data_IF_803100800759
#
_entry.id   IF_803100800759
#
_cell.length_a   1.000
_cell.length_b   1.000
_cell.length_c   1.000
_cell.angle_alpha   90.00
_cell.angle_beta   90.00
_cell.angle_gamma   90.00
#
_symmetry.space_group_name_H-M   'P 1'
#
loop_
_entity.id
_entity.type
_entity.pdbx_description
1 polymer ?
#
# COMPACT_ATOMS: atom_id res chain seq x y z
N UNK A 1 2.51 -2.30 0.13
CA UNK A 1 2.83 -1.96 -1.76
C UNK A 1 1.80 -2.17 -2.56
N UNK A 2 1.73 -2.89 -2.64
CA UNK A 2 0.66 -3.68 -3.39
C UNK A 2 -0.58 -2.32 -4.09
N UNK A 3 -1.33 -2.00 -2.97
CA UNK A 3 -2.21 -0.95 -3.08
C UNK A 3 -2.03 0.44 -3.37
N UNK A 4 -0.36 0.78 -3.35
CA UNK A 4 0.28 1.50 -3.74
C UNK A 4 0.63 1.61 -5.21
N UNK A 5 1.23 0.41 -5.33
CA UNK A 5 1.51 0.06 -6.83
C UNK A 5 0.00 -0.02 -7.65
N UNK A 6 -1.21 -0.68 -7.38
CA UNK A 6 -2.12 -0.69 -7.55
C UNK A 6 -2.89 1.04 -8.16
N UNK A 7 -3.19 2.00 -6.97
CA UNK A 7 -3.32 2.97 -6.99
C UNK A 7 -1.80 4.14 -8.26
N UNK A 8 -0.64 3.45 -8.17
CA UNK A 8 0.41 4.13 -9.11
C UNK A 8 -0.11 3.63 -10.59
N UNK A 9 -0.76 2.76 -10.95
CA UNK A 9 -1.23 2.32 -12.11
C UNK A 9 -2.66 2.55 -12.82
N UNK A 10 -3.66 3.18 -11.61
CA UNK A 10 -4.78 4.07 -11.89
C UNK A 10 -4.07 5.28 -12.24
N UNK A 11 -3.14 6.16 -11.77
CA UNK A 11 -2.61 7.37 -12.12
C UNK A 11 -2.00 7.50 -13.52
N UNK A 12 -1.53 6.55 -13.45
CA UNK A 12 -0.46 5.97 -14.91
C UNK A 12 -2.08 5.93 -16.23
N UNK A 13 -2.59 5.43 -15.72
CA UNK A 13 -4.33 5.00 -16.83
C UNK A 13 -4.92 6.55 -16.97
N UNK A 14 -4.92 7.21 -15.56
CA UNK A 14 -5.96 8.35 -16.20
C UNK A 14 -4.68 9.81 -16.64
N UNK A 15 -3.68 9.94 -16.81
CA UNK A 15 -2.78 10.60 -17.33
C UNK A 15 -1.87 9.50 -19.01
N UNK A 16 -2.40 9.05 -19.19
CA UNK A 16 -2.44 8.18 -20.48
C UNK A 16 -3.19 8.94 -21.63
N UNK A 17 -3.00 9.97 -22.17
CA UNK A 17 -4.12 10.60 -23.57
C UNK A 17 -4.68 9.34 -24.80
N UNK A 18 -3.39 8.06 -24.70
CA UNK A 18 -3.87 7.27 -25.91
C UNK A 18 -5.06 5.91 -25.55
N UNK A 19 -5.15 6.22 -24.59
CA UNK A 19 -6.75 5.69 -24.17
C UNK A 19 -8.32 6.13 -23.79
N UNK A 20 -8.91 5.39 -24.62
CA UNK A 20 -9.84 5.71 -24.41
C UNK A 20 -10.63 5.69 -22.97
N UNK A 21 -11.79 6.67 -23.04
CA UNK A 21 -12.31 6.61 -21.46
C UNK A 21 -12.59 5.38 -21.02
N UNK A 22 -13.43 5.20 -22.11
CA UNK A 22 -14.45 3.65 -21.93
C UNK A 22 -12.94 2.51 -20.92
N UNK A 23 -11.73 2.40 -21.76
CA UNK A 23 -11.02 1.60 -21.64
C UNK A 23 -10.53 1.82 -19.88
N UNK A 24 -10.03 3.33 -19.36
CA UNK A 24 -9.93 3.77 -18.42
C UNK A 24 -10.83 3.29 -17.14
N UNK A 25 -12.53 3.41 -16.81
CA UNK A 25 -13.43 3.16 -16.82
C UNK A 25 -13.31 1.81 -16.03
N UNK A 26 -12.92 1.09 -17.20
CA UNK A 26 -12.68 -0.66 -16.91
C UNK A 26 -12.00 -1.05 -16.05
N UNK A 27 -10.36 -0.35 -16.91
CA UNK A 27 -9.53 -1.20 -15.26
C UNK A 27 -9.25 -0.22 -14.05
N UNK A 28 -9.86 0.91 -13.60
CA UNK A 28 -10.41 2.17 -12.94
C UNK A 28 -11.26 1.04 -12.14
N UNK A 29 -12.34 0.55 -12.49
CA UNK A 29 -13.02 -0.10 -11.87
C UNK A 29 -12.88 -1.52 -11.45
N UNK A 30 -12.12 -2.12 -12.09
CA UNK A 30 -11.15 -3.39 -11.51
C UNK A 30 -9.93 -3.04 -10.48
N UNK A 31 -9.19 -2.03 -10.53
CA UNK A 31 -8.52 -1.05 -9.30
C UNK A 31 -9.40 -0.94 -8.56
N UNK A 32 -10.33 -0.77 -8.21
CA UNK A 32 -11.62 -0.35 -6.81
C UNK A 32 -12.03 -1.28 -6.34
N UNK A 33 -12.14 -2.42 -6.79
CA UNK A 33 -13.03 -3.68 -6.69
C UNK A 33 -11.43 -4.51 -5.84
N UNK A 34 -10.21 -4.00 -6.26
CA UNK A 34 -8.64 -4.93 -5.23
C UNK A 34 -8.81 -4.26 -4.23
N UNK A 35 -8.70 -3.20 -4.38
CA UNK A 35 -8.47 -1.98 -3.24
C UNK A 35 -9.90 -2.11 -2.09
N UNK A 36 -11.05 -1.83 -2.58
CA UNK A 36 -11.92 -2.08 -1.64
C UNK A 36 -13.44 -3.07 -1.71
N UNK A 37 -13.03 -3.83 -0.97
CA UNK A 37 -13.84 -4.74 -0.67
C UNK A 37 -15.61 -4.73 -1.41
N UNK A 38 -15.88 -5.87 -1.98
CA UNK A 38 -17.24 -5.98 -2.64
C UNK A 38 -17.78 -5.94 -1.21
N UNK A 39 -18.78 -5.05 -1.15
CA UNK A 39 -19.55 -5.19 0.82
C UNK A 39 -20.73 -5.18 0.14
N UNK A 40 -20.78 -6.33 0.03
CA UNK A 40 -22.61 -7.34 -0.53
C UNK A 40 -23.74 -6.66 0.16
N UNK A 41 -23.18 -5.89 1.58
CA UNK A 41 -24.01 -5.23 2.67
C UNK A 41 -24.75 -4.07 2.07
N UNK A 42 -25.92 -3.95 1.49
CA UNK A 42 -26.69 -2.43 1.17
C UNK A 42 -26.81 -1.38 2.08
N UNK A 43 -26.29 -1.45 3.32
CA UNK A 43 -26.66 -0.63 3.78
C UNK A 43 -24.94 -0.09 4.50
N UNK A 44 -24.18 -0.23 3.78
CA UNK A 44 -22.70 0.31 4.05
C UNK A 44 -22.78 1.36 2.52
N UNK A 45 -23.04 2.61 3.06
CA UNK A 45 -22.73 3.56 1.35
C UNK A 45 -21.09 3.34 1.42
N UNK A 46 -20.27 3.43 2.05
CA UNK A 46 -18.74 3.47 1.63
C UNK A 46 -18.21 2.32 1.50
N UNK A 47 -17.48 1.65 0.26
CA UNK A 47 -16.60 1.35 0.50
C UNK A 47 -15.17 1.29 1.43
N UNK A 48 -15.18 0.39 2.58
CA UNK A 48 -13.95 0.60 3.36
C UNK A 48 -12.83 0.10 2.76
N UNK A 49 -11.63 0.41 2.61
CA UNK A 49 -10.39 0.29 2.35
C UNK A 49 -9.95 -1.93 2.90
N UNK A 50 -9.55 -2.56 2.35
CA UNK A 50 -9.38 -3.60 1.96
C UNK A 50 -7.96 -3.72 3.50
N UNK A 51 -7.09 -3.34 2.91
CA UNK A 51 -6.11 -2.52 3.96
C UNK A 51 -6.00 -1.31 4.75
N UNK A 52 -5.98 -1.46 6.10
CA UNK A 52 -5.92 -0.63 6.85
C UNK A 52 -4.79 -0.46 7.45
N UNK A 53 -3.87 0.57 7.36
CA UNK A 53 -3.26 0.91 7.94
C UNK A 53 -3.08 1.88 9.12
N UNK A 54 -2.34 1.74 10.73
CA UNK A 54 -2.70 2.16 11.89
C UNK A 54 -1.90 4.11 11.60
N UNK A 55 -2.15 4.71 12.65
CA UNK A 55 -1.91 6.31 13.08
C UNK A 55 -1.47 6.77 11.87
N UNK A 56 -0.47 7.75 11.90
CA UNK A 56 -0.32 8.68 11.18
C UNK A 56 -0.05 8.43 9.74
N UNK A 57 0.64 7.40 9.44
CA UNK A 57 0.85 6.41 8.22
C UNK A 57 -0.47 6.31 7.62
N UNK A 58 -1.52 5.24 8.32
CA UNK A 58 -2.34 5.45 7.95
C UNK A 58 -3.47 6.53 7.55
N UNK A 59 -3.62 7.76 7.98
CA UNK A 59 -4.07 8.72 7.88
C UNK A 59 -3.46 9.52 6.42
N UNK A 60 -2.41 9.19 5.78
CA UNK A 60 -1.69 9.40 5.00
C UNK A 60 -2.16 8.71 3.62
N UNK A 61 -1.87 7.11 3.61
CA UNK A 61 -2.47 6.48 3.12
C UNK A 61 -4.35 6.32 2.34
N UNK A 62 -4.66 6.40 3.14
CA UNK A 62 -6.36 6.75 3.47
C UNK A 62 -6.84 8.15 2.20
N UNK A 63 -6.19 9.58 3.09
CA UNK A 63 -6.49 10.28 2.35
C UNK A 63 -5.53 10.41 0.95
N UNK A 64 -4.17 10.27 0.59
CA UNK A 64 -3.11 11.10 -0.54
C UNK A 64 -3.10 9.72 -0.76
N UNK A 65 -3.15 8.53 -0.86
CA UNK A 65 -2.97 7.62 -1.60
C UNK A 65 -4.09 6.67 -1.85
N UNK A 66 -5.21 6.61 -1.25
CA UNK A 66 -6.90 5.95 -1.53
C UNK A 66 -7.63 6.87 -1.92
N UNK A 67 -7.42 8.19 -1.53
CA UNK A 67 -8.13 9.71 -1.91
C UNK A 67 -10.08 9.37 -1.05
N UNK A 68 -9.80 8.19 -0.03
CA UNK A 68 -11.00 8.20 0.94
C UNK A 68 -11.63 9.08 1.64
N UNK A 69 -10.69 9.86 2.06
CA UNK A 69 -10.55 10.89 2.95
C UNK A 69 -10.60 11.88 2.96
N UNK A 70 -11.14 13.47 3.06
CA UNK A 70 -10.52 14.69 2.96
C UNK A 70 -9.87 14.94 4.17
N UNK A 71 -9.18 14.27 4.87
CA UNK A 71 -8.48 14.64 5.65
C UNK A 71 -7.02 14.81 5.26
N UNK A 72 -6.39 15.68 5.97
CA UNK A 72 -5.12 16.37 5.36
C UNK A 72 -3.75 14.94 6.37
N UNK A 73 -3.64 14.28 5.02
CA UNK A 73 -2.37 13.24 6.49
C UNK A 73 -0.94 13.71 5.58
N UNK A 74 -0.41 14.13 6.61
CA UNK A 74 0.98 15.16 7.12
C UNK A 74 1.83 14.13 5.94
N UNK A 75 2.82 14.44 5.27
CA UNK A 75 4.11 13.76 4.88
C UNK A 75 5.29 13.95 5.82
N UNK A 76 5.11 14.70 7.26
CA UNK A 76 6.36 14.80 7.72
C UNK A 76 6.86 13.42 8.42
N UNK A 77 5.77 12.77 8.67
CA UNK A 77 6.40 11.10 8.97
C UNK A 77 6.76 10.19 8.20
N UNK A 78 7.89 9.48 8.71
CA UNK A 78 9.07 8.40 7.48
C UNK A 78 7.60 7.38 6.91
N UNK A 79 7.05 7.15 7.47
CA UNK A 79 6.10 5.98 6.77
C UNK A 79 5.72 6.81 5.52
N UNK A 80 4.45 8.10 5.93
CA UNK A 80 3.84 8.66 4.51
C UNK A 80 5.06 9.01 3.54
N UNK A 81 6.16 9.21 3.88
CA UNK A 81 7.05 9.75 2.83
C UNK A 81 7.69 8.92 2.24
N UNK A 82 7.66 7.23 2.43
CA UNK A 82 7.93 6.03 2.05
C UNK A 82 6.89 5.76 1.06
N UNK A 83 5.70 5.73 1.49
CA UNK A 83 4.34 5.23 0.86
C UNK A 83 4.43 6.31 -0.47
N UNK A 84 4.37 7.82 -0.15
CA UNK A 84 4.85 8.81 -1.34
C UNK A 84 5.65 8.90 -2.22
N UNK A 85 7.10 8.22 -1.84
CA UNK A 85 8.30 7.84 -2.83
C UNK A 85 7.61 6.34 -3.32
N UNK A 86 7.29 5.46 -3.03
CA UNK A 86 7.10 4.15 -3.54
C UNK A 86 5.89 4.46 -4.61
N UNK A 87 4.69 5.00 -4.28
CA UNK A 87 3.84 5.52 -5.56
C UNK A 87 4.27 5.96 -6.64
N UNK A 88 5.76 7.49 -6.17
CA UNK A 88 5.91 8.27 -7.42
C UNK A 88 6.83 7.18 -8.30
N UNK A 89 7.77 6.45 -7.50
CA UNK A 89 8.49 4.98 -8.18
C UNK A 89 7.82 4.28 -9.01
N UNK A 90 6.43 3.77 -8.78
CA UNK A 90 6.16 2.85 -9.23
C UNK A 90 5.61 3.48 -10.75
N UNK A 91 4.59 4.86 -10.13
CA UNK A 91 4.17 5.37 -11.72
C UNK A 91 5.25 5.86 -12.68
N UNK A 92 6.72 6.24 -12.23
CA UNK A 92 7.62 6.61 -13.12
C UNK A 92 7.94 4.96 -14.23
N UNK A 93 7.62 4.20 -13.30
CA UNK A 93 8.84 3.06 -13.82
C UNK A 93 7.36 2.30 -14.95
N UNK A 94 6.14 2.02 -14.27
CA UNK A 94 5.07 2.17 -15.49
C UNK A 94 5.04 2.97 -16.80
N UNK A 95 5.22 3.89 -16.82
CA UNK A 95 4.91 5.43 -17.90
C UNK A 95 6.33 4.97 -18.58
N UNK A 96 7.22 4.48 -17.91
CA UNK A 96 8.83 4.70 -18.19
C UNK A 96 8.67 2.89 -19.58
N UNK A 97 8.26 2.13 -18.60
CA UNK A 97 8.16 0.69 -19.35
C UNK A 97 7.35 0.36 -20.66
N UNK A 98 6.24 1.09 -20.37
CA UNK A 98 5.23 1.19 -21.48
C UNK A 98 5.90 1.74 -22.47
N UNK A 99 6.28 3.20 -22.28
CA UNK A 99 6.95 3.65 -23.60
C UNK A 99 7.87 2.87 -24.47
N UNK A 100 9.00 2.48 -23.32
CA UNK A 100 9.55 1.74 -24.09
C UNK A 100 9.56 0.62 -24.57
N UNK A 101 8.30 -0.18 -24.20
CA UNK A 101 8.07 -1.76 -24.84
C UNK A 101 6.95 -1.16 -26.25
N UNK A 102 6.81 -0.33 -26.45
CA UNK A 102 5.47 -0.18 -26.91
C UNK A 102 7.26 0.72 -28.11
N UNK A 103 7.58 1.61 -28.07
CA UNK A 103 9.01 1.67 -28.82
C UNK A 103 9.52 0.60 -29.73
N UNK A 104 9.89 -0.08 -28.60
CA UNK A 104 10.54 -1.71 -29.64
C UNK A 104 9.77 -2.83 -30.05
N UNK A 105 8.21 -1.89 -29.97
CA UNK A 105 7.42 -2.92 -31.32
C UNK A 105 6.90 -4.31 -30.09
N UNK A 106 7.21 -4.10 -28.75
CA UNK A 106 6.63 -5.32 -28.14
C UNK A 106 5.35 -5.11 -28.11
N UNK A 107 4.43 -4.14 -27.67
CA UNK A 107 2.95 -3.83 -27.60
C UNK A 107 2.65 -2.71 -28.70
N UNK A 108 1.72 -3.34 -29.40
CA UNK A 108 1.20 -2.17 -30.30
C UNK A 108 0.20 -0.88 -29.93
N UNK A 109 -0.09 -1.06 -28.66
CA UNK A 109 -0.57 0.03 -27.99
C UNK A 109 -0.64 -0.17 -26.67
N UNK A 110 -1.23 1.26 -26.00
CA UNK A 110 -1.13 1.07 -24.69
C UNK A 110 -1.97 0.16 -24.13
N UNK A 111 -3.27 -0.15 -24.76
CA UNK A 111 -3.93 -1.08 -24.14
C UNK A 111 -3.84 -2.43 -24.27
N UNK A 112 -2.94 -3.03 -25.00
CA UNK A 112 -2.18 -4.30 -25.08
C UNK A 112 -0.94 -4.36 -23.70
N UNK A 113 -0.44 -3.00 -23.51
CA UNK A 113 0.27 -3.28 -22.47
C UNK A 113 -0.37 -3.38 -21.01
N UNK A 114 -1.23 -2.29 -20.52
CA UNK A 114 -2.31 -2.42 -19.83
C UNK A 114 -2.86 -4.20 -19.38
N UNK A 115 -3.29 -4.27 -20.47
CA UNK A 115 -3.92 -5.68 -20.33
C UNK A 115 -3.02 -6.78 -19.97
N UNK A 116 -1.75 -7.13 -20.42
CA UNK A 116 -0.60 -7.58 -19.72
C UNK A 116 -0.02 -7.80 -18.23
N UNK A 117 -0.34 -6.17 -18.19
CA UNK A 117 -0.03 -5.85 -16.58
C UNK A 117 -0.83 -6.14 -15.66
N UNK A 118 -2.00 -5.77 -16.11
CA UNK A 118 -3.43 -6.51 -15.34
C UNK A 118 -3.47 -7.80 -15.27
N UNK A 119 -3.49 -8.87 -16.07
CA UNK A 119 -3.02 -10.08 -16.24
C UNK A 119 -2.07 -10.63 -15.28
N UNK A 120 -0.55 -9.97 -15.35
CA UNK A 120 0.21 -10.31 -14.70
C UNK A 120 0.01 -10.09 -12.87
N UNK A 121 -1.21 -8.80 -12.70
CA UNK A 121 -0.82 -8.11 -11.50
C UNK A 121 -1.93 -9.19 -10.60
N UNK A 122 -3.52 -9.69 -11.08
CA UNK A 122 -4.71 -9.98 -10.76
C UNK A 122 -4.36 -11.68 -11.01
N UNK A 123 -4.00 -12.04 -11.68
CA UNK A 123 -3.88 -13.70 -12.32
C UNK A 123 -3.20 -14.29 -11.77
N UNK A 124 -1.76 -13.33 -12.07
CA UNK A 124 0.08 -14.42 -12.05
C UNK A 124 0.26 -14.04 -10.40
N UNK A 125 0.00 -12.79 -9.53
CA UNK A 125 0.61 -12.93 -8.77
C UNK A 125 -0.13 -13.29 -7.37
N UNK A 126 0.89 -14.25 -6.77
CA UNK A 126 0.11 -15.19 -5.82
C UNK A 126 0.67 -14.53 -4.38
N UNK A 127 -0.19 -14.58 -3.30
CA UNK A 127 0.00 -13.92 -2.06
C UNK A 127 -0.27 -15.16 -1.16
N UNK A 128 0.66 -14.99 0.09
CA UNK A 128 -0.24 -15.90 1.50
C UNK A 128 -0.60 -14.73 2.01
N UNK A 129 -1.63 -15.41 2.48
CA UNK A 129 -2.28 -14.68 3.84
C UNK A 129 -1.99 -16.31 5.43
N UNK A 130 -1.73 -15.19 6.43
CA UNK A 130 -1.04 -16.11 7.32
C UNK A 130 -1.95 -15.35 8.32
N UNK A 131 -3.24 -16.14 9.29
CA UNK A 131 -3.60 -15.74 9.74
C UNK A 131 -3.36 -16.18 11.35
N UNK A 132 -3.29 -14.87 12.13
CA UNK A 132 -3.03 -15.32 13.56
C UNK A 132 -3.88 -15.66 14.78
N UNK A 133 -3.75 -16.49 15.30
CA UNK A 133 -5.06 -16.39 16.97
C UNK A 133 -4.73 -15.67 17.57
N UNK A 134 -3.68 -14.61 17.83
CA UNK A 134 -3.22 -13.44 19.02
C UNK A 134 -2.38 -12.60 18.22
N UNK A 135 -2.05 -11.34 19.01
CA UNK A 135 -1.18 -10.81 18.29
C UNK A 135 0.29 -11.01 19.17
N UNK A 136 0.10 -11.56 19.88
CA UNK A 136 1.68 -12.60 20.28
C UNK A 136 2.57 -13.96 19.31
N UNK A 137 1.21 -14.45 18.56
CA UNK A 137 1.98 -14.75 17.13
C UNK A 137 2.00 -14.12 16.11
N UNK A 138 1.35 -13.20 15.93
CA UNK A 138 1.36 -12.21 14.88
C UNK A 138 2.77 -11.78 14.73
N UNK A 139 3.16 -11.27 15.42
CA UNK A 139 4.75 -10.85 16.47
C UNK A 139 6.02 -11.59 15.95
N UNK A 140 6.13 -13.48 16.83
CA UNK A 140 6.55 -14.58 16.30
C UNK A 140 6.68 -14.87 14.78
N UNK A 141 5.24 -14.93 14.23
CA UNK A 141 5.12 -15.42 12.30
C UNK A 141 6.08 -14.13 12.25
N UNK A 142 5.76 -13.12 12.23
CA UNK A 142 6.43 -11.71 11.79
C UNK A 142 7.75 -11.63 11.39
N UNK A 143 8.75 -12.02 12.87
CA UNK A 143 9.80 -11.85 12.92
C UNK A 143 10.53 -12.97 12.39
N UNK A 144 9.83 -14.30 12.50
CA UNK A 144 10.66 -15.76 11.78
C UNK A 144 10.40 -15.15 10.14
N UNK A 145 9.45 -14.64 9.20
CA UNK A 145 9.51 -14.21 8.56
C UNK A 145 10.76 -13.86 7.93
N UNK A 146 11.00 -12.17 8.34
CA UNK A 146 11.93 -11.57 8.18
C UNK A 146 12.93 -11.37 9.10
N UNK A 147 13.23 -12.73 9.68
CA UNK A 147 15.12 -13.00 9.65
C UNK A 147 15.40 -13.79 8.32
N UNK A 148 14.68 -14.09 7.31
CA UNK A 148 15.06 -14.47 6.19
C UNK A 148 14.84 -13.48 4.90
N UNK A 149 14.82 -12.40 5.56
CA UNK A 149 14.95 -11.17 4.44
C UNK A 149 15.61 -10.07 4.75
N UNK A 150 14.78 -8.48 4.91
CA UNK A 150 15.99 -7.42 5.29
C UNK A 150 16.00 -7.57 6.87
N UNK A 151 17.10 -7.82 7.41
CA UNK A 151 17.03 -7.43 9.40
C UNK A 151 16.32 -6.47 9.71
N UNK A 152 15.61 -6.96 10.66
CA UNK A 152 14.82 -5.79 11.16
C UNK A 152 15.93 -4.71 11.56
N UNK A 153 15.80 -3.51 12.03
CA UNK A 153 17.00 -2.50 12.56
C UNK A 153 16.59 -3.15 14.02
N UNK A 154 17.63 -2.39 14.95
CA UNK A 154 17.12 -2.45 16.53
C UNK A 154 16.32 -1.72 16.97
N UNK A 155 15.83 -0.71 16.16
CA UNK A 155 14.48 -0.16 16.11
C UNK A 155 13.24 -0.81 16.14
N UNK A 156 13.37 -1.62 15.16
CA UNK A 156 12.18 -2.38 14.88
C UNK A 156 12.10 -3.92 16.05
N UNK A 157 13.18 -4.48 16.23
CA UNK A 157 13.54 -5.42 17.32
C UNK A 157 12.78 -3.98 18.96
N UNK A 158 13.13 -3.23 18.99
CA UNK A 158 12.75 -3.07 20.45
C UNK A 158 10.97 -2.49 20.66
N UNK A 159 10.46 -2.04 19.10
CA UNK A 159 9.45 -1.84 19.21
C UNK A 159 8.23 -3.32 19.35
N UNK A 160 8.88 -4.29 18.60
CA UNK A 160 8.23 -5.19 18.68
C UNK A 160 8.09 -6.35 20.21
N UNK A 161 9.26 -5.71 20.61
CA UNK A 161 9.67 -6.77 21.97
C UNK A 161 8.40 -5.75 23.08
N UNK A 162 8.57 -4.04 23.26
CA UNK A 162 7.40 -3.32 23.63
C UNK A 162 5.95 -3.79 23.17
N UNK A 163 5.97 -3.49 22.35
CA UNK A 163 4.52 -4.07 21.47
C UNK A 163 3.69 -5.63 22.24
N UNK A 164 4.95 -6.49 22.18
CA UNK A 164 4.20 -8.12 23.21
C UNK A 164 4.40 -7.83 24.23
N UNK A 165 5.13 -6.94 24.92
CA UNK A 165 5.26 -6.50 26.47
C UNK A 165 3.54 -5.65 27.12
N UNK A 166 3.02 -5.05 26.23
CA UNK A 166 2.28 -4.11 26.32
C UNK A 166 0.39 -4.81 26.06
N UNK A 167 0.40 -6.27 26.14
CA UNK A 167 -0.05 -7.26 25.88
C UNK A 167 -1.61 -6.48 25.76
N UNK A 168 -2.24 -6.89 24.51
CA UNK A 168 -3.27 -6.36 23.61
C UNK A 168 -4.46 -5.21 24.15
N UNK A 169 -4.76 -5.14 25.42
CA UNK A 169 -5.68 -4.23 25.82
C UNK A 169 -5.44 -3.19 25.59
N UNK A 170 -4.49 -2.44 25.23
CA UNK A 170 -3.76 -1.04 25.01
C UNK A 170 -2.84 -1.11 24.04
N UNK A 171 -2.89 -1.81 22.83
CA UNK A 171 -2.09 -1.87 22.01
C UNK A 171 -2.28 -0.23 20.69
N UNK A 172 -3.06 0.09 21.20
CA UNK A 172 -3.29 1.64 20.42
C UNK A 172 -2.74 3.00 20.94
N UNK A 173 -2.81 2.78 22.62
CA UNK A 173 -1.93 4.02 23.60
C UNK A 173 -0.50 3.60 23.36
N UNK A 174 0.08 2.92 23.39
CA UNK A 174 1.38 2.80 23.50
C UNK A 174 1.85 2.92 21.67
N UNK A 175 1.14 2.17 21.10
CA UNK A 175 1.40 2.71 19.24
C UNK A 175 1.38 4.34 19.56
N UNK A 176 0.79 4.94 20.21
CA UNK A 176 0.82 6.25 19.88
C UNK A 176 2.00 6.77 20.69
N UNK A 177 2.14 6.61 22.38
CA UNK A 177 3.51 6.50 23.00
C UNK A 177 4.68 5.94 22.05
N UNK A 178 4.83 5.22 20.94
CA UNK A 178 6.01 4.81 20.59
C UNK A 178 5.93 5.88 19.16
N UNK A 179 4.78 6.48 18.51
CA UNK A 179 4.89 7.29 17.15
C UNK A 179 5.74 8.24 17.78
N UNK A 180 5.15 8.80 19.18
CA UNK A 180 5.63 10.22 19.86
C UNK A 180 7.01 10.24 20.31
N UNK A 181 7.47 9.43 20.80
CA UNK A 181 8.85 8.40 20.85
C UNK A 181 10.08 8.68 19.26
N UNK A 182 9.12 8.51 18.53
CA UNK A 182 9.92 8.69 17.27
C UNK A 182 9.73 9.62 16.49
N UNK A 183 9.05 10.50 17.25
CA UNK A 183 8.80 11.82 16.98
C UNK A 183 9.81 12.81 17.11
N UNK A 184 10.05 12.42 18.54
CA UNK A 184 11.05 12.73 19.77
C UNK A 184 12.34 12.92 18.94
N UNK A 185 12.71 11.48 18.57
CA UNK A 185 14.40 11.25 17.96
C UNK A 185 14.62 11.86 16.73
N UNK A 186 13.48 11.91 16.02
CA UNK A 186 13.70 12.33 14.93
C UNK A 186 14.58 11.62 14.07
N UNK A 187 14.73 12.38 12.84
CA UNK A 187 15.55 11.34 11.75
C UNK A 187 16.50 10.33 12.10
N UNK A 188 17.20 10.37 13.48
CA UNK A 188 18.20 10.01 13.84
C UNK A 188 17.57 8.18 14.26
N UNK A 189 16.60 7.88 14.00
CA UNK A 189 16.03 6.60 14.27
C UNK A 189 16.23 5.18 13.52
N UNK A 190 17.57 5.88 12.52
CA UNK A 190 17.64 4.29 11.69
C UNK A 190 18.70 4.10 11.59
#
# INVERSE_FOLDING_TARGET
SISVFAEAIKEALDGDETLSADDKEDYSDRIKRFLFGDHRNPKIKKQAPRLLLNGNTGKYYNSSILGCTHQDGSQRFSGAKRLAKAKSFFLKEIVKRKNKLIEQGRYQSAVEFYDDLFEVFFEELTFVEIACDSDTNAFQVFESLNGKGLDLTAADRIKNIWMAWANCANCSEEAQKWDSLVAEIGDNYV
#
